data_IF_343024661920
#
_entry.id   IF_343024661920
#
_cell.length_a   1.000
_cell.length_b   1.000
_cell.length_c   1.000
_cell.angle_alpha   90.00
_cell.angle_beta   90.00
_cell.angle_gamma   90.00
#
_symmetry.space_group_name_H-M   'P 1'
#
loop_
_entity.id
_entity.type
_entity.pdbx_description
1 polymer ?
#
# COMPACT_ATOMS: atom_id res chain seq x y z
N UNK A 1 -11.36 9.38 0.81
CA UNK A 1 -10.47 9.70 2.13
C UNK A 1 -9.36 10.55 2.26
N UNK A 2 -8.26 11.03 1.66
CA UNK A 2 -7.51 11.84 2.02
C UNK A 2 -7.98 12.70 1.56
N UNK A 3 -8.91 13.65 1.14
CA UNK A 3 -8.78 15.18 0.22
C UNK A 3 -8.68 16.48 1.41
N UNK A 4 -9.05 16.11 2.88
CA UNK A 4 -8.20 17.51 3.31
C UNK A 4 -7.12 16.43 4.34
N UNK A 5 -6.05 17.46 4.68
CA UNK A 5 -5.19 17.21 5.70
C UNK A 5 -5.86 16.12 7.12
N UNK A 6 -4.94 14.84 7.47
CA UNK A 6 -5.26 14.67 8.32
C UNK A 6 -3.99 14.24 9.15
N UNK A 7 -4.14 13.96 10.79
CA UNK A 7 -3.01 13.57 11.23
C UNK A 7 -2.99 11.91 11.47
N UNK A 8 -1.93 11.38 11.62
CA UNK A 8 -1.85 10.04 12.10
C UNK A 8 -0.99 9.53 13.43
N UNK A 9 -1.21 8.58 14.30
CA UNK A 9 -1.20 7.87 15.89
C UNK A 9 0.89 8.33 15.10
N UNK A 10 1.30 8.22 16.45
CA UNK A 10 3.34 6.96 16.01
C UNK A 10 3.37 6.50 15.53
N UNK A 11 4.14 6.41 14.46
CA UNK A 11 4.32 5.04 14.00
C UNK A 11 5.45 4.01 14.84
N UNK A 12 5.04 3.02 14.31
CA UNK A 12 5.78 1.72 15.36
C UNK A 12 6.07 0.67 14.03
N UNK A 13 7.21 0.17 14.01
CA UNK A 13 7.52 -0.55 13.60
C UNK A 13 6.78 -2.06 13.46
N UNK A 14 6.65 -2.84 12.51
CA UNK A 14 6.04 -3.95 12.46
C UNK A 14 7.20 -5.01 12.73
N UNK A 15 6.43 -6.43 13.90
CA UNK A 15 6.96 -7.45 13.77
C UNK A 15 7.54 -8.16 12.40
N UNK A 16 8.32 -8.67 12.56
CA UNK A 16 8.64 -10.05 11.33
C UNK A 16 7.36 -10.30 10.62
N UNK A 17 6.77 -11.43 11.95
CA UNK A 17 5.50 -11.67 11.40
C UNK A 17 4.08 -11.13 11.06
N UNK A 18 3.68 -9.67 10.85
CA UNK A 18 3.18 -9.03 10.47
C UNK A 18 3.62 -8.41 9.25
N UNK A 19 4.47 -8.18 8.80
CA UNK A 19 5.74 -7.94 7.66
C UNK A 19 5.43 -9.22 6.70
N UNK A 20 5.18 -10.45 7.29
CA UNK A 20 5.49 -11.47 6.05
C UNK A 20 3.48 -11.68 5.87
N UNK A 21 2.45 -11.48 6.48
CA UNK A 21 1.12 -11.06 6.35
C UNK A 21 1.06 -10.17 5.91
N UNK A 22 1.37 -9.36 5.74
CA UNK A 22 1.47 -8.08 4.52
C UNK A 22 1.33 -8.36 3.35
N UNK A 23 3.18 -8.69 3.46
CA UNK A 23 3.36 -9.21 2.41
C UNK A 23 2.76 -10.21 1.43
N UNK A 24 2.52 -11.37 2.03
CA UNK A 24 1.22 -12.54 1.46
C UNK A 24 -0.10 -11.97 1.23
N UNK A 25 -0.71 -11.50 1.80
CA UNK A 25 -2.13 -10.44 2.05
C UNK A 25 -1.98 -10.03 0.41
N UNK A 26 -0.55 -9.06 0.29
CA UNK A 26 -0.74 -7.90 -0.99
C UNK A 26 -0.41 -8.90 -1.75
N UNK A 27 0.48 -10.04 -2.10
CA UNK A 27 0.83 -10.98 -2.99
C UNK A 27 -0.43 -11.55 -3.62
N UNK A 28 -1.37 -12.32 -2.58
CA UNK A 28 -2.70 -12.57 -3.18
C UNK A 28 -4.15 -11.45 -3.94
N UNK A 29 -3.46 -10.50 -3.03
CA UNK A 29 -4.56 -9.27 -3.94
C UNK A 29 -4.36 -8.67 -5.03
N UNK A 30 -2.76 -8.56 -5.05
CA UNK A 30 -2.12 -8.21 -6.72
C UNK A 30 -1.03 -8.47 -7.04
N UNK A 31 -1.40 -10.15 -7.79
CA UNK A 31 0.00 -10.68 -7.92
C UNK A 31 0.64 -10.30 -9.12
N UNK A 32 -0.31 -9.24 -10.15
CA UNK A 32 0.84 -8.45 -11.31
C UNK A 32 1.60 -7.44 -10.53
N UNK A 33 1.61 -7.11 -9.48
CA UNK A 33 3.03 -6.37 -8.85
C UNK A 33 4.12 -6.49 -8.40
N UNK A 34 4.15 -8.45 -8.59
CA UNK A 34 5.26 -9.16 -7.96
C UNK A 34 5.81 -9.77 -9.67
N UNK A 35 5.61 -9.18 -10.42
CA UNK A 35 6.06 -9.90 -11.74
C UNK A 35 7.41 -8.87 -11.96
N UNK A 36 8.55 -9.50 -12.60
CA UNK A 36 9.55 -8.93 -12.43
C UNK A 36 9.41 -6.89 -13.64
N UNK A 37 9.47 -6.23 -13.04
CA UNK A 37 9.90 -4.79 -13.99
C UNK A 37 10.98 -4.50 -14.19
N UNK A 38 10.85 -4.64 -15.52
CA UNK A 38 12.34 -4.29 -16.59
C UNK A 38 12.74 -5.59 -17.58
N UNK A 39 13.70 -5.13 -18.56
CA UNK A 39 14.39 -6.09 -19.09
C UNK A 39 15.31 -7.31 -18.38
N UNK A 40 15.74 -8.26 -18.23
CA UNK A 40 16.02 -9.54 -17.65
C UNK A 40 17.69 -9.18 -17.15
N UNK A 41 18.32 -8.02 -17.57
CA UNK A 41 19.52 -7.29 -17.11
C UNK A 41 19.14 -6.87 -15.86
N UNK A 42 18.40 -5.94 -15.82
CA UNK A 42 18.71 -4.91 -14.35
C UNK A 42 17.91 -6.11 -12.87
N UNK A 43 19.14 -6.40 -12.32
CA UNK A 43 19.04 -6.94 -11.30
C UNK A 43 18.45 -6.90 -9.85
N UNK A 44 18.05 -5.50 -9.78
CA UNK A 44 17.24 -5.32 -8.45
C UNK A 44 15.80 -5.72 -8.73
N UNK A 45 15.48 -6.35 -8.18
CA UNK A 45 13.82 -6.82 -7.62
C UNK A 45 13.76 -6.13 -6.65
N UNK A 46 13.42 -5.34 -7.08
CA UNK A 46 12.59 -4.63 -6.08
C UNK A 46 10.92 -4.87 -5.91
N UNK A 47 10.58 -5.32 -4.58
CA UNK A 47 9.24 -5.93 -4.25
C UNK A 47 8.34 -4.85 -3.88
N UNK A 48 7.12 -5.02 -3.91
CA UNK A 48 6.33 -3.74 -4.08
C UNK A 48 6.13 -3.72 -2.05
N UNK A 49 6.50 -4.70 -1.21
CA UNK A 49 6.60 -5.12 0.15
C UNK A 49 7.84 -5.22 0.98
N UNK A 50 8.29 -4.51 1.32
CA UNK A 50 9.84 -5.07 1.67
C UNK A 50 10.16 -5.55 2.79
N UNK A 51 10.77 -5.91 3.62
CA UNK A 51 10.79 -6.99 4.44
C UNK A 51 10.84 -6.20 6.47
N UNK A 52 11.28 -4.84 5.99
CA UNK A 52 10.95 -3.87 7.27
C UNK A 52 9.75 -2.60 7.03
N UNK A 53 8.80 -2.98 8.01
CA UNK A 53 8.03 -1.96 7.48
C UNK A 53 7.34 -1.52 9.20
N UNK A 54 7.14 -0.02 8.55
CA UNK A 54 6.53 0.58 9.92
C UNK A 54 4.78 0.87 9.64
N UNK A 55 4.27 0.96 10.61
CA UNK A 55 2.73 1.50 10.78
C UNK A 55 2.30 2.82 11.39
N UNK A 56 1.37 3.51 11.03
CA UNK A 56 0.33 4.83 11.58
C UNK A 56 -0.72 4.49 11.61
N UNK A 57 -1.57 4.40 12.15
CA UNK A 57 -2.91 4.64 12.32
C UNK A 57 -3.36 6.03 12.11
N UNK A 58 -4.06 5.95 11.25
CA UNK A 58 -5.49 7.63 11.21
C UNK A 58 -6.83 7.42 11.11
N UNK A 59 -7.46 8.86 11.12
CA UNK A 59 -8.54 8.78 10.97
C UNK A 59 -8.70 9.87 9.96
N UNK A 60 -9.39 9.68 9.08
CA UNK A 60 -9.73 10.65 7.92
C UNK A 60 -10.56 11.95 7.94
N UNK A 61 -10.87 12.85 7.42
CA UNK A 61 -11.95 13.89 7.73
C UNK A 61 -13.22 13.39 7.80
N UNK A 62 -13.45 12.21 7.26
CA UNK A 62 -14.85 11.90 6.66
C UNK A 62 -15.09 10.62 8.12
N UNK A 63 -14.17 10.20 9.06
CA UNK A 63 -14.54 9.76 10.22
C UNK A 63 -13.41 8.08 9.77
N UNK A 64 -13.45 8.12 8.46
CA UNK A 64 -12.58 6.48 8.17
C UNK A 64 -11.78 6.18 9.05
N UNK A 65 -11.55 4.97 9.64
CA UNK A 65 -10.07 4.36 10.10
C UNK A 65 -9.21 3.95 9.31
N UNK A 66 -8.00 3.58 9.32
CA UNK A 66 -7.20 3.01 8.88
C UNK A 66 -6.14 2.75 9.24
N UNK A 67 -4.64 2.32 8.78
CA UNK A 67 -3.67 2.04 8.90
C UNK A 67 -2.84 2.70 7.58
N UNK A 68 -1.84 3.29 7.54
CA UNK A 68 -0.77 3.54 6.83
C UNK A 68 1.06 2.57 7.02
N UNK A 69 0.89 2.00 5.75
CA UNK A 69 1.68 0.92 5.96
C UNK A 69 2.80 2.10 5.25
N UNK A 70 4.52 2.31 5.50
CA UNK A 70 5.59 2.81 5.32
C UNK A 70 6.93 1.40 5.11
N UNK A 71 7.80 2.04 5.00
CA UNK A 71 8.87 1.50 4.75
C UNK A 71 9.87 1.89 5.52
N UNK A 72 10.90 1.27 5.68
CA UNK A 72 11.95 1.62 6.94
C UNK A 72 12.50 3.21 6.96
N UNK A 73 12.34 3.88 5.72
CA UNK A 73 13.07 5.05 5.06
C UNK A 73 11.70 5.99 5.67
N UNK A 74 10.65 5.71 5.70
CA UNK A 74 9.50 6.44 5.65
C UNK A 74 8.39 7.17 4.86
N UNK A 75 8.48 6.20 3.61
CA UNK A 75 7.91 6.75 2.77
C UNK A 75 6.61 5.41 2.48
N UNK A 76 5.49 5.81 2.21
CA UNK A 76 3.95 5.51 2.37
C UNK A 76 3.68 4.61 1.46
N UNK A 77 3.72 3.25 1.86
CA UNK A 77 3.58 2.54 0.40
C UNK A 77 2.18 1.76 0.41
N UNK A 78 1.26 1.73 1.63
CA UNK A 78 0.01 1.07 1.86
C UNK A 78 -0.69 1.45 2.30
N UNK A 79 -1.93 1.10 2.39
CA UNK A 79 -3.38 1.76 3.31
C UNK A 79 -4.08 0.60 3.67
N UNK A 80 -4.01 0.31 5.02
CA UNK A 80 -5.17 -0.49 5.30
C UNK A 80 -6.63 -0.02 5.50
N UNK A 81 -7.62 -0.21 5.10
CA UNK A 81 -8.85 0.52 6.19
C UNK A 81 -10.10 0.07 5.24
N UNK A 82 -10.97 0.57 5.89
CA UNK A 82 -12.54 0.26 5.73
C UNK A 82 -13.05 0.72 4.56
N UNK A 83 -13.11 0.21 3.20
CA UNK A 83 -14.25 1.15 2.47
C UNK A 83 -15.45 0.94 2.64
N UNK A 84 -16.09 2.29 3.11
CA UNK A 84 -17.37 2.54 3.08
C UNK A 84 -18.20 1.54 2.62
N UNK A 85 -19.22 0.75 2.75
CA UNK A 85 -19.77 -0.32 1.86
C UNK A 85 -19.51 -1.79 1.93
N UNK A 86 -17.78 -1.84 2.70
CA UNK A 86 -16.77 -3.45 2.25
C UNK A 86 -17.19 -3.70 3.86
N UNK A 87 -17.75 -4.82 4.21
CA UNK A 87 -17.64 -5.11 5.95
C UNK A 87 -16.40 -5.78 6.30
N UNK A 88 -14.91 -6.07 5.41
CA UNK A 88 -13.79 -6.01 5.85
C UNK A 88 -12.95 -4.69 5.23
N UNK A 89 -11.68 -4.82 6.31
CA UNK A 89 -10.59 -3.91 6.19
C UNK A 89 -9.85 -4.47 4.47
N UNK A 90 -10.17 -3.20 3.66
CA UNK A 90 -9.17 -3.89 2.47
C UNK A 90 -7.50 -3.14 2.78
N UNK A 91 -6.69 -3.84 1.64
CA UNK A 91 -4.93 -3.36 1.53
C UNK A 91 -5.60 -2.58 0.53
N UNK A 92 -4.92 -1.58 0.14
CA UNK A 92 -4.76 -0.61 -1.21
C UNK A 92 -3.42 -0.15 -1.75
N UNK A 93 -2.98 -0.29 -2.28
CA UNK A 93 -1.55 0.72 -2.55
C UNK A 93 -1.61 2.11 -2.67
N UNK A 94 -0.60 2.87 -2.31
CA UNK A 94 -0.81 4.04 -2.34
C UNK A 94 -0.16 4.69 -3.80
N UNK A 95 -0.64 5.87 -4.15
CA UNK A 95 -0.22 6.34 -5.74
C UNK A 95 1.18 6.21 -6.06
N UNK A 96 2.17 6.42 -5.06
CA UNK A 96 3.68 6.20 -4.99
C UNK A 96 4.10 4.39 -5.22
N UNK A 97 3.00 3.45 -4.57
CA UNK A 97 3.46 2.56 -5.12
C UNK A 97 2.82 2.09 -6.51
N UNK A 98 1.60 2.78 -6.79
CA UNK A 98 1.33 2.21 -7.98
C UNK A 98 2.05 2.89 -9.44
N UNK A 99 2.70 4.11 -9.08
CA UNK A 99 3.85 4.07 -9.97
C UNK A 99 4.97 3.78 -10.00
N UNK A 100 5.76 3.55 -8.88
CA UNK A 100 6.74 2.03 -8.56
C UNK A 100 6.55 1.12 -9.20
N UNK A 101 5.11 0.27 -9.08
CA UNK A 101 5.11 -0.85 -9.47
C UNK A 101 3.48 -0.51 -10.18
N UNK A 102 3.81 -0.15 -11.77
CA UNK A 102 2.58 -0.03 -12.38
C UNK A 102 1.73 -1.42 -12.99
N UNK A 103 1.63 -2.20 -12.39
CA UNK A 103 0.93 -3.61 -12.72
C UNK A 103 0.02 -4.02 -11.37
N UNK A 104 -0.21 -3.25 -10.29
CA UNK A 104 -0.28 -3.01 -8.81
C UNK A 104 -1.63 -3.29 -9.43
N UNK A 105 -2.57 -2.25 -9.68
CA UNK A 105 -3.52 -1.87 -10.03
C UNK A 105 -3.69 -2.06 -11.62
N UNK A 106 -5.32 -2.52 -12.23
CA UNK A 106 -5.42 -2.41 -13.85
C UNK A 106 -5.31 -0.69 -13.76
N UNK A 107 -5.56 -0.31 -14.92
CA UNK A 107 -5.88 1.00 -15.39
C UNK A 107 -7.02 1.09 -16.39
N UNK A 108 -8.00 2.51 -15.63
CA UNK A 108 -8.93 2.43 -16.25
C UNK A 108 -8.77 4.00 -16.89
N UNK A 109 -8.70 3.97 -18.20
CA UNK A 109 -9.26 5.13 -18.78
C UNK A 109 -10.27 6.06 -18.99
N UNK A 110 -10.02 7.42 -18.27
CA UNK A 110 -11.48 8.47 -18.32
C UNK A 110 -11.28 9.58 -19.21
N UNK A 111 -12.64 9.49 -20.01
CA UNK A 111 -12.17 10.45 -21.19
C UNK A 111 -12.09 11.52 -20.23
N UNK A 112 -11.61 12.99 -21.47
CA UNK A 112 -11.57 14.45 -20.86
C UNK A 112 -12.97 14.96 -21.49
N UNK A 113 -13.77 15.00 -20.68
CA UNK A 113 -15.32 16.20 -20.97
C UNK A 113 -15.23 17.43 -21.26
#
# INVERSE_FOLDING_TARGET
MFKKPFQTKTRSSLRVTGCRQLAQEARELFPSAWAPIGDESDTTLEAPMPDKLQSAKFTSYVGDRGEIIYSEAGSPLWVRTEIRGGGDATLVPTVYTQWRFPGVLPVVWTGVA
#
